data_IF_510972672484
#
_entry.id   IF_510972672484
#
_cell.length_a   1.000
_cell.length_b   1.000
_cell.length_c   1.000
_cell.angle_alpha   90.00
_cell.angle_beta   90.00
_cell.angle_gamma   90.00
#
_symmetry.space_group_name_H-M   'P 1'
#
loop_
_entity.id
_entity.type
_entity.pdbx_description
1 polymer ?
#
# COMPACT_ATOMS: atom_id res chain seq x y z
N UNK A 1 -4.16 39.69 -7.90
CA UNK A 1 -4.34 38.76 -7.56
C UNK A 1 -4.76 37.48 -7.82
N UNK A 2 -5.13 37.36 -8.53
CA UNK A 2 -5.45 35.82 -9.61
C UNK A 2 -4.60 35.36 -9.86
N UNK A 3 -3.32 35.80 -10.63
CA UNK A 3 -2.45 35.25 -11.01
C UNK A 3 -1.42 34.80 -9.39
N UNK A 4 -1.77 35.25 -8.49
CA UNK A 4 -0.84 34.93 -7.60
C UNK A 4 -1.28 33.52 -6.70
N UNK A 5 -2.35 33.53 -6.94
CA UNK A 5 -2.94 32.33 -6.39
C UNK A 5 -2.85 31.15 -7.49
N UNK A 6 -2.88 31.32 -8.52
CA UNK A 6 -2.90 30.59 -9.94
C UNK A 6 -0.89 29.75 -9.33
N UNK A 7 -0.10 30.81 -9.39
CA UNK A 7 1.43 30.33 -9.23
C UNK A 7 1.31 28.90 -8.14
N UNK A 8 0.62 29.48 -6.49
CA UNK A 8 0.59 28.72 -5.58
C UNK A 8 -0.12 27.68 -5.57
N UNK A 9 -0.99 27.45 -6.40
CA UNK A 9 -1.95 26.51 -6.36
C UNK A 9 -1.15 25.10 -7.31
N UNK A 10 0.02 25.56 -8.33
CA UNK A 10 1.07 25.24 -9.06
C UNK A 10 2.06 24.56 -8.23
N UNK A 11 2.43 25.25 -7.75
CA UNK A 11 3.50 25.30 -6.60
C UNK A 11 2.93 23.85 -5.73
N UNK A 12 1.65 23.90 -5.43
CA UNK A 12 1.24 22.63 -4.09
C UNK A 12 1.21 21.53 -4.56
N UNK A 13 0.66 21.78 -5.88
CA UNK A 13 0.15 20.40 -6.79
C UNK A 13 1.26 19.74 -7.32
N UNK A 14 2.35 20.61 -8.04
CA UNK A 14 3.99 19.67 -7.87
C UNK A 14 4.57 19.20 -6.59
N UNK A 15 4.54 19.74 -5.42
CA UNK A 15 4.85 19.39 -4.50
C UNK A 15 4.26 17.84 -4.19
N UNK A 16 3.13 17.49 -3.87
CA UNK A 16 1.87 16.67 -4.45
C UNK A 16 2.55 15.48 -5.00
N UNK A 17 2.43 15.67 -6.16
CA UNK A 17 3.07 15.06 -7.32
C UNK A 17 4.45 14.23 -7.05
N UNK A 18 5.44 14.95 -6.39
CA UNK A 18 6.53 14.63 -5.98
C UNK A 18 6.41 13.61 -4.80
N UNK A 19 5.80 14.14 -4.02
CA UNK A 19 5.60 13.47 -2.77
C UNK A 19 5.01 11.91 -3.23
N UNK A 20 3.67 11.86 -4.02
CA UNK A 20 3.33 10.79 -4.56
C UNK A 20 4.19 9.88 -5.56
N UNK A 21 5.15 10.16 -5.96
CA UNK A 21 5.89 9.67 -6.69
C UNK A 21 7.14 8.82 -5.68
N UNK A 22 7.88 10.02 -4.73
CA UNK A 22 8.33 8.90 -3.91
C UNK A 22 7.73 7.57 -3.40
N UNK A 23 6.64 8.00 -2.74
CA UNK A 23 5.56 7.42 -2.55
C UNK A 23 5.62 5.96 -3.30
N UNK A 24 5.34 5.95 -4.43
CA UNK A 24 5.31 5.05 -5.49
C UNK A 24 6.58 4.35 -5.85
N UNK A 25 7.52 5.23 -5.84
CA UNK A 25 8.91 4.47 -5.70
C UNK A 25 9.11 3.35 -4.62
N UNK A 26 8.74 3.84 -3.32
CA UNK A 26 9.08 3.20 -2.55
C UNK A 26 7.96 1.79 -2.55
N UNK A 27 6.59 1.88 -2.91
CA UNK A 27 5.89 0.91 -2.67
C UNK A 27 6.14 -0.24 -4.36
N UNK A 28 6.72 0.59 -4.95
CA UNK A 28 7.13 -0.63 -6.40
C UNK A 28 8.45 -1.51 -5.96
N UNK A 29 9.28 -0.38 -4.99
CA UNK A 29 10.95 -1.52 -4.90
C UNK A 29 10.22 -2.48 -3.98
N UNK A 30 9.34 -1.89 -2.96
CA UNK A 30 9.20 -3.48 -1.95
C UNK A 30 8.48 -4.51 -2.63
N UNK A 31 7.60 -4.22 -3.76
CA UNK A 31 6.86 -5.27 -4.43
C UNK A 31 7.91 -5.86 -5.43
N UNK A 32 8.76 -5.15 -6.00
CA UNK A 32 10.04 -6.12 -6.75
C UNK A 32 10.70 -6.81 -5.90
N UNK A 33 11.23 -6.25 -4.67
CA UNK A 33 11.64 -7.36 -3.35
C UNK A 33 10.97 -8.53 -2.65
N UNK A 34 9.39 -8.66 -3.02
CA UNK A 34 8.39 -9.91 -2.82
C UNK A 34 8.18 -10.24 -4.20
N UNK A 35 8.71 -10.31 -4.79
CA UNK A 35 8.44 -11.28 -5.84
C UNK A 35 9.68 -11.56 -6.32
N UNK A 36 10.74 -11.40 -6.47
CA UNK A 36 12.34 -12.24 -5.97
C UNK A 36 12.13 -12.80 -5.04
N UNK A 37 11.46 -12.36 -4.12
CA UNK A 37 11.71 -13.57 -2.73
C UNK A 37 10.32 -14.94 -3.40
N UNK A 38 9.58 -14.22 -3.60
CA UNK A 38 8.80 -15.28 -3.93
C UNK A 38 9.24 -16.32 -5.17
N UNK A 39 9.73 -15.71 -6.02
CA UNK A 39 10.28 -16.33 -7.17
C UNK A 39 11.92 -17.47 -7.21
N UNK A 40 12.79 -16.96 -5.62
CA UNK A 40 13.74 -17.69 -5.03
C UNK A 40 12.79 -19.22 -4.21
N UNK A 41 11.60 -18.78 -3.86
CA UNK A 41 11.01 -20.02 -3.20
C UNK A 41 10.46 -20.84 -4.03
N UNK A 42 9.59 -20.97 -5.33
CA UNK A 42 8.93 -21.72 -6.35
C UNK A 42 10.47 -22.20 -6.80
N UNK A 43 11.85 -21.54 -6.92
CA UNK A 43 13.18 -22.44 -7.49
C UNK A 43 13.50 -23.11 -6.87
N UNK A 44 13.57 -22.83 -5.46
CA UNK A 44 14.68 -23.75 -4.29
C UNK A 44 12.66 -25.17 -3.77
N UNK A 45 11.92 -24.59 -4.23
CA UNK A 45 10.54 -25.58 -4.11
C UNK A 45 11.21 -26.91 -5.07
N UNK A 46 11.23 -26.22 -6.25
CA UNK A 46 11.00 -26.90 -7.08
C UNK A 46 12.76 -27.99 -7.57
N UNK A 47 13.97 -27.19 -6.99
CA UNK A 47 15.11 -28.07 -6.36
C UNK A 47 15.69 -29.15 -5.44
N UNK A 48 14.40 -29.00 -4.27
CA UNK A 48 14.74 -29.64 -3.06
C UNK A 48 14.05 -31.56 -3.18
N UNK A 49 13.41 -31.65 -4.40
CA UNK A 49 12.76 -32.67 -5.06
C UNK A 49 13.16 -33.99 -5.87
N UNK A 50 14.26 -33.85 -5.72
CA UNK A 50 14.76 -35.57 -6.32
C UNK A 50 14.57 -36.73 -5.99
N UNK A 51 14.06 -37.08 -4.61
CA UNK A 51 14.21 -38.30 -4.02
C UNK A 51 13.54 -38.61 -2.84
N UNK A 52 12.42 -38.80 -2.85
CA UNK A 52 11.54 -38.69 -1.45
C UNK A 52 9.88 -40.16 -1.94
N UNK A 53 9.40 -40.32 -0.37
CA UNK A 53 8.25 -41.23 -0.71
C UNK A 53 7.24 -40.66 -1.79
N UNK A 54 6.07 -41.20 -2.34
CA UNK A 54 5.15 -40.84 -2.68
C UNK A 54 4.43 -39.41 -2.55
N UNK A 55 3.73 -39.57 -0.88
CA UNK A 55 3.41 -38.73 -0.07
C UNK A 55 4.49 -37.29 -0.40
N UNK A 56 5.53 -37.15 0.32
CA UNK A 56 6.48 -35.89 -0.14
C UNK A 56 7.12 -35.55 -1.10
N UNK A 57 5.90 -36.22 -2.60
CA UNK A 57 6.08 -35.97 -3.92
C UNK A 57 5.34 -34.99 -4.22
N UNK A 58 4.07 -35.31 -3.57
CA UNK A 58 2.06 -34.77 -3.59
C UNK A 58 2.30 -33.18 -2.45
N UNK A 59 3.35 -33.18 -1.59
CA UNK A 59 3.63 -32.51 -0.57
C UNK A 59 4.13 -31.35 -1.01
N UNK A 60 5.17 -31.39 -2.11
CA UNK A 60 6.07 -31.17 -2.60
C UNK A 60 5.33 -29.93 -4.27
N UNK A 61 4.72 -30.64 -4.69
CA UNK A 61 3.98 -30.91 -5.83
C UNK A 61 3.19 -29.06 -5.08
N UNK A 62 2.11 -29.44 -4.40
CA UNK A 62 1.33 -28.06 -3.47
C UNK A 62 1.90 -27.36 -3.30
N UNK A 63 2.96 -27.47 -2.63
CA UNK A 63 3.46 -26.18 -2.39
C UNK A 63 4.26 -25.32 -3.38
N UNK A 64 4.84 -25.66 -4.11
CA UNK A 64 5.07 -25.40 -5.97
C UNK A 64 4.12 -24.81 -6.80
N UNK A 65 3.05 -24.98 -6.69
CA UNK A 65 1.65 -24.78 -7.02
C UNK A 65 0.99 -23.41 -6.53
N UNK A 66 0.98 -23.83 -5.02
CA UNK A 66 0.74 -22.07 -4.03
C UNK A 66 1.69 -21.53 -4.42
N UNK A 67 3.31 -21.65 -4.26
CA UNK A 67 4.02 -20.73 -4.44
C UNK A 67 3.83 -19.99 -5.79
N UNK A 68 3.78 -20.64 -6.58
CA UNK A 68 2.94 -20.80 -8.13
C UNK A 68 2.43 -19.26 -8.53
N UNK A 69 0.96 -19.79 -7.98
CA UNK A 69 -0.22 -18.70 -8.08
C UNK A 69 0.26 -17.34 -7.12
N UNK A 70 0.94 -17.86 -6.50
CA UNK A 70 1.15 -16.24 -5.24
C UNK A 70 2.53 -15.25 -6.05
N UNK A 71 3.30 -16.03 -7.07
CA UNK A 71 4.10 -15.19 -7.68
C UNK A 71 3.28 -14.66 -9.40
N UNK A 72 2.02 -15.43 -9.59
CA UNK A 72 1.33 -15.36 -10.42
C UNK A 72 0.77 -14.25 -9.91
N UNK A 73 -0.04 -13.60 -8.83
CA UNK A 73 -0.77 -12.83 -8.40
C UNK A 73 0.14 -11.16 -8.35
N UNK A 74 1.18 -11.59 -8.22
CA UNK A 74 1.86 -10.25 -7.53
C UNK A 74 2.76 -10.18 -8.78
N UNK A 75 2.67 -10.68 -10.09
CA UNK A 75 3.42 -10.29 -11.76
C UNK A 75 1.99 -10.30 -12.17
N UNK A 76 0.96 -10.17 -12.24
CA UNK A 76 -0.30 -9.82 -12.87
C UNK A 76 -0.83 -8.45 -12.32
N UNK A 77 -0.60 -8.05 -10.92
CA UNK A 77 -0.93 -6.99 -9.99
C UNK A 77 0.21 -6.20 -10.07
N UNK A 78 1.69 -5.88 -10.75
CA UNK A 78 2.35 -5.04 -11.17
C UNK A 78 2.23 -3.92 -11.42
N UNK A 79 1.10 -3.90 -12.80
CA UNK A 79 0.91 -2.68 -13.13
C UNK A 79 -0.27 -1.94 -12.27
N UNK A 80 -0.18 -0.63 -12.62
CA UNK A 80 -1.36 0.46 -12.14
C UNK A 80 -2.09 -0.53 -10.69
N UNK A 81 -1.52 -1.26 -9.96
CA UNK A 81 -2.50 -1.62 -8.71
C UNK A 81 -2.80 -0.45 -7.53
N UNK A 82 -2.42 0.76 -7.03
CA UNK A 82 -2.40 1.43 -6.87
C UNK A 82 -3.31 2.67 -7.46
N UNK A 83 -4.46 2.77 -6.80
CA UNK A 83 -5.61 3.45 -7.16
C UNK A 83 -5.77 5.22 -6.82
N UNK A 84 -5.17 5.38 -5.47
CA UNK A 84 -4.97 6.68 -5.24
C UNK A 84 -4.96 6.32 -3.68
N UNK A 85 -5.28 7.51 -2.63
CA UNK A 85 -5.15 8.42 -1.48
C UNK A 85 -6.09 8.78 -0.77
N UNK A 86 -6.54 7.86 0.41
CA UNK A 86 -7.93 8.52 1.34
C UNK A 86 -7.32 9.61 2.42
N UNK A 87 -8.12 10.50 2.40
CA UNK A 87 -7.36 11.37 3.55
C UNK A 87 -8.18 11.19 4.57
N UNK A 88 -7.44 10.36 5.83
CA UNK A 88 -8.78 10.83 7.07
C UNK A 88 -8.81 11.78 8.14
N UNK A 89 -9.90 12.40 8.40
CA UNK A 89 -9.47 13.29 9.65
C UNK A 89 -9.77 12.40 10.72
N UNK A 90 -9.56 13.49 12.02
CA UNK A 90 -9.47 13.04 13.44
C UNK A 90 -10.71 12.31 13.57
N UNK A 91 -10.63 11.56 14.22
CA UNK A 91 -12.06 10.58 14.61
C UNK A 91 -12.78 11.38 15.73
N UNK A 92 -13.91 11.17 15.95
CA UNK A 92 -14.83 11.48 17.19
C UNK A 92 -14.01 10.77 18.35
N UNK A 93 -14.17 9.37 18.01
CA UNK A 93 -14.07 8.44 18.90
C UNK A 93 -13.14 6.46 18.52
N UNK A 94 -12.52 7.22 17.23
CA UNK A 94 -11.77 6.01 16.56
C UNK A 94 -10.45 5.64 17.34
N UNK A 95 -10.82 4.03 17.32
CA UNK A 95 -9.68 4.05 18.01
C UNK A 95 -8.69 3.47 16.92
N UNK A 96 -6.98 3.05 17.00
CA UNK A 96 -6.61 2.49 15.83
C UNK A 96 -6.29 1.12 15.99
N UNK A 97 -7.23 0.58 15.54
CA UNK A 97 -7.12 -0.82 14.66
C UNK A 97 -6.09 -1.52 14.72
N UNK A 98 -5.72 -3.04 14.70
CA UNK A 98 -4.58 -3.75 14.31
C UNK A 98 -3.55 -3.78 12.95
N UNK A 99 -4.91 -3.25 12.35
CA UNK A 99 -4.55 -3.09 10.77
C UNK A 99 -3.89 -1.63 10.64
N UNK A 100 -4.15 -1.49 11.69
CA UNK A 100 -3.44 0.42 11.61
C UNK A 100 -4.28 1.42 11.14
N UNK A 101 -5.55 1.27 10.63
CA UNK A 101 -6.63 2.04 10.71
C UNK A 101 -7.11 2.63 11.97
N UNK A 102 -7.59 3.82 11.82
CA UNK A 102 -8.43 4.41 12.91
C UNK A 102 -9.90 4.42 12.25
N UNK A 103 -10.22 4.02 12.81
CA UNK A 103 -12.45 3.75 12.50
C UNK A 103 -12.91 4.49 13.30
N UNK A 104 -13.04 5.34 13.15
CA UNK A 104 -14.69 6.40 13.46
C UNK A 104 -15.10 6.99 12.29
N UNK A 105 -16.81 6.49 12.58
CA UNK A 105 -17.50 7.50 11.51
C UNK A 105 -17.66 8.69 11.71
N UNK A 106 -17.95 9.25 12.61
CA UNK A 106 -18.10 10.37 12.45
C UNK A 106 -16.40 11.59 12.85
N UNK A 107 -16.28 12.27 11.88
CA UNK A 107 -14.87 13.34 12.73
C UNK A 107 -15.12 14.02 13.76
N UNK A 108 -14.08 14.34 14.54
CA UNK A 108 -13.83 14.95 15.57
C UNK A 108 -14.26 16.46 15.51
N UNK A 109 -15.06 17.02 16.37
CA UNK A 109 -15.92 18.16 16.49
C UNK A 109 -14.79 19.68 16.04
N UNK A 110 -13.66 19.19 15.84
CA UNK A 110 -12.68 20.83 15.84
C UNK A 110 -12.06 19.93 13.97
N UNK A 111 -12.06 18.98 13.65
CA UNK A 111 -11.44 18.24 13.02
C UNK A 111 -11.71 19.03 11.27
N UNK A 112 -12.51 19.82 11.11
CA UNK A 112 -12.87 20.84 10.32
C UNK A 112 -12.80 22.64 10.93
N UNK A 113 -11.99 23.47 11.05
CA UNK A 113 -12.06 24.67 11.62
C UNK A 113 -11.66 25.98 10.14
N UNK A 114 -12.22 27.12 10.56
CA UNK A 114 -12.77 28.28 9.66
C UNK A 114 -11.36 29.10 9.94
N UNK A 115 -10.38 29.29 8.92
CA UNK A 115 -9.61 30.17 8.64
C UNK A 115 -9.87 31.48 7.42
N UNK A 116 -9.90 32.38 7.98
CA UNK A 116 -10.73 33.48 6.78
C UNK A 116 -11.96 33.05 5.91
N UNK A 117 -12.90 32.61 6.76
CA UNK A 117 -14.24 32.15 5.98
C UNK A 117 -13.57 31.13 4.88
N UNK A 118 -12.67 30.45 4.87
CA UNK A 118 -12.51 28.64 4.15
C UNK A 118 -12.24 27.86 4.94
N UNK A 119 -13.10 27.02 5.10
CA UNK A 119 -13.11 25.55 5.86
C UNK A 119 -11.51 24.87 5.38
N UNK A 120 -10.83 24.60 6.64
CA UNK A 120 -9.29 23.89 6.73
C UNK A 120 -9.47 22.98 7.62
N UNK A 121 -8.97 21.58 7.58
CA UNK A 121 -9.01 20.49 8.34
C UNK A 121 -7.09 19.81 8.12
N UNK A 122 -7.13 19.42 8.83
CA UNK A 122 -6.18 18.88 9.50
C UNK A 122 -6.02 17.39 9.12
N UNK A 123 -5.10 16.73 8.06
CA UNK A 123 -5.49 15.47 8.14
C UNK A 123 -4.55 14.09 8.92
N UNK A 124 -5.61 13.57 9.81
CA UNK A 124 -4.90 13.01 10.94
C UNK A 124 -4.07 11.35 10.17
N UNK A 125 -4.52 11.00 9.31
CA UNK A 125 -4.24 9.37 8.60
C UNK A 125 -4.24 9.58 7.15
N UNK A 126 -3.09 8.81 6.39
CA UNK A 126 -3.72 8.99 5.27
C UNK A 126 -3.23 7.53 4.46
N UNK A 127 -4.53 7.38 3.99
CA UNK A 127 -3.97 5.31 3.29
C UNK A 127 -3.82 5.49 1.71
N UNK A 128 -3.57 4.50 0.94
CA UNK A 128 -3.26 4.72 0.00
C UNK A 128 -4.09 3.12 -0.68
N UNK A 129 -4.73 3.50 -1.65
CA UNK A 129 -5.93 1.90 -1.96
C UNK A 129 -5.22 1.32 -3.09
N UNK A 130 -5.46 0.48 -3.49
CA UNK A 130 -5.48 -0.57 -4.23
C UNK A 130 -5.59 -1.95 -4.79
N UNK A 131 -5.17 -2.47 -5.59
CA UNK A 131 -5.63 -4.11 -5.96
C UNK A 131 -4.89 -5.06 -5.08
N UNK A 132 -3.63 -4.48 -5.19
CA UNK A 132 -2.80 -5.10 -3.75
C UNK A 132 -2.42 -5.22 -2.75
N UNK A 133 -2.09 -5.43 -1.40
CA UNK A 133 -1.45 -4.74 -0.31
C UNK A 133 -0.27 -4.88 -0.01
N UNK A 134 0.38 -3.57 -0.07
CA UNK A 134 1.73 -3.78 -0.17
C UNK A 134 2.48 -3.63 1.49
N UNK A 135 3.21 -3.93 1.75
CA UNK A 135 3.66 -4.07 3.51
C UNK A 135 5.42 -3.30 3.52
N UNK A 136 5.41 -2.41 4.31
CA UNK A 136 6.97 -2.09 4.37
C UNK A 136 7.74 -3.60 4.56
N UNK A 137 8.69 -3.44 5.44
CA UNK A 137 9.62 -3.75 6.33
C UNK A 137 9.02 -4.25 7.94
N UNK A 138 8.59 -3.30 8.42
CA UNK A 138 7.63 -3.45 9.72
C UNK A 138 6.49 -3.60 9.77
N UNK A 139 5.99 -4.07 9.06
CA UNK A 139 4.65 -4.64 8.06
C UNK A 139 3.57 -3.40 8.41
N UNK A 140 3.95 -2.03 8.02
CA UNK A 140 3.36 -0.89 8.03
C UNK A 140 2.92 -1.10 6.51
N UNK A 141 1.35 -0.45 6.34
CA UNK A 141 0.91 -0.26 5.32
C UNK A 141 0.70 0.02 4.37
N UNK A 142 2.04 -0.03 3.28
CA UNK A 142 1.91 1.43 2.08
C UNK A 142 0.61 1.44 1.35
N UNK A 143 0.18 0.39 0.78
CA UNK A 143 -1.03 0.46 -0.02
C UNK A 143 -2.13 -0.73 0.46
#
# INVERSE_FOLDING_TARGET
MSDQKGAVALDVREREIRAEQRHLDAVYRRLEEKIHEAEFLVDDAGRRGRVGTPGALAERDALVFRAGLHLQRLNSEFEDFLFGRIDLLAGRDGERGPDGAQTSVEPAEDAVREEDGTPVADIAETLHIGRLGVLDADYVPLV
#
